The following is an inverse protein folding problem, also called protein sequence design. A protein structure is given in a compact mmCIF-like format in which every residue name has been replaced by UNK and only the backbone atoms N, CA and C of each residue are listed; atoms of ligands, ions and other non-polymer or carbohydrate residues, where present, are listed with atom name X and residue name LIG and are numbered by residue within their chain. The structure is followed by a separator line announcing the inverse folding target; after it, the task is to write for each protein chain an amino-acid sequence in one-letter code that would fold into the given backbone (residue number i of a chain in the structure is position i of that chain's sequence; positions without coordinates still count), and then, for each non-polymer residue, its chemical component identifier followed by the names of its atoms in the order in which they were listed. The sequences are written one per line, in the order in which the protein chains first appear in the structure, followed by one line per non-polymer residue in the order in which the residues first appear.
data_IF_834204975837
#
_entry.id   IF_834204975837
#
_cell.length_a   1.000
_cell.length_b   1.000
_cell.length_c   1.000
_cell.angle_alpha   90.00
_cell.angle_beta   90.00
_cell.angle_gamma   90.00
#
_symmetry.space_group_name_H-M   'P 1'
#
loop_
_entity.id
_entity.type
_entity.pdbx_description
1 polymer ?
#
# COMPACT_ATOMS: atom_id res chain seq x y z
N UNK A 1 3.02 -9.10 -1.76
CA UNK A 1 2.82 -8.73 -0.27
C UNK A 1 3.54 -7.13 -0.33
N UNK A 2 2.44 -6.05 0.10
CA UNK A 2 3.12 -4.91 0.58
C UNK A 2 3.58 -4.93 1.51
N UNK A 3 4.92 -3.74 1.32
CA UNK A 3 5.67 -3.65 2.11
C UNK A 3 6.47 -2.51 2.72
N UNK A 4 5.75 -2.06 3.69
CA UNK A 4 6.15 -0.13 4.08
C UNK A 4 7.54 0.07 4.67
N UNK A 5 8.69 0.93 3.50
CA UNK A 5 9.58 1.28 4.28
C UNK A 5 9.89 2.27 5.34
N UNK A 6 9.15 3.08 4.89
CA UNK A 6 8.40 4.42 5.41
C UNK A 6 8.32 5.53 4.27
N UNK A 7 7.11 5.56 4.10
CA UNK A 7 6.28 6.77 3.46
C UNK A 7 5.93 7.97 4.30
N UNK A 8 6.13 9.02 3.31
CA UNK A 8 6.00 10.32 3.84
C UNK A 8 4.87 10.66 2.95
N UNK A 9 3.19 11.21 3.76
CA UNK A 9 2.10 11.62 3.05
C UNK A 9 2.59 12.98 2.53
N UNK A 10 3.18 13.66 3.14
CA UNK A 10 3.29 15.66 3.55
C UNK A 10 4.52 16.35 4.02
N UNK A 11 4.85 17.23 3.27
CA UNK A 11 5.82 18.22 3.63
C UNK A 11 5.78 18.44 5.31
N UNK A 12 6.74 18.13 6.08
CA UNK A 12 6.97 18.20 7.05
C UNK A 12 6.82 16.83 7.94
N UNK A 13 6.00 16.06 7.39
CA UNK A 13 5.86 14.67 7.99
C UNK A 13 6.96 13.82 8.25
N UNK A 14 6.57 13.18 9.19
CA UNK A 14 7.60 11.91 9.71
C UNK A 14 7.19 10.77 8.61
N UNK A 15 8.77 9.80 8.20
CA UNK A 15 8.01 8.75 8.07
C UNK A 15 6.77 7.35 8.56
N UNK A 16 6.47 6.51 8.28
CA UNK A 16 5.64 5.81 8.71
C UNK A 16 6.24 4.78 9.30
N UNK A 17 7.26 4.30 8.67
CA UNK A 17 8.40 3.30 9.71
C UNK A 17 9.47 4.22 10.07
N UNK A 18 9.26 5.04 11.09
CA UNK A 18 10.72 5.77 12.08
C UNK A 18 12.07 5.07 11.80
N UNK A 19 12.16 3.38 12.18
CA UNK A 19 13.59 3.16 12.52
C UNK A 19 13.26 1.69 11.21
N UNK A 20 14.50 1.51 10.61
CA UNK A 20 14.39 0.08 9.88
C UNK A 20 15.37 -0.40 10.59
N UNK A 21 15.31 -1.29 11.31
CA UNK A 21 16.10 -2.04 11.69
C UNK A 21 15.92 -3.73 10.45
N UNK A 22 17.36 -3.77 10.16
CA UNK A 22 17.67 -4.64 9.18
C UNK A 22 17.70 -5.99 9.45
N UNK A 23 17.72 -6.42 10.64
CA UNK A 23 17.44 -7.91 11.27
C UNK A 23 15.96 -8.10 11.38
N UNK A 24 15.01 -7.27 11.92
CA UNK A 24 13.93 -6.91 11.78
C UNK A 24 13.53 -7.21 10.06
N UNK A 25 13.52 -6.27 9.42
CA UNK A 25 13.47 -6.71 7.68
C UNK A 25 13.47 -7.50 7.33
N UNK A 26 14.49 -8.07 7.61
CA UNK A 26 15.22 -9.14 7.10
C UNK A 26 14.03 -10.32 7.60
N UNK A 27 14.17 -10.97 8.85
CA UNK A 27 12.96 -11.82 9.32
C UNK A 27 11.51 -11.13 8.98
N UNK A 28 11.25 -10.32 8.86
CA UNK A 28 9.69 -10.05 8.02
C UNK A 28 9.78 -10.45 6.62
N UNK A 29 10.69 -10.79 5.66
CA UNK A 29 10.85 -10.85 4.59
C UNK A 29 11.09 -12.37 4.06
N UNK A 30 11.15 -13.17 5.14
CA UNK A 30 11.58 -14.70 5.51
C UNK A 30 10.13 -15.05 6.13
N UNK A 31 9.37 -14.60 6.60
CA UNK A 31 8.14 -14.82 6.83
C UNK A 31 7.32 -15.12 5.60
N UNK A 32 7.43 -13.69 4.75
CA UNK A 32 6.52 -13.05 3.93
C UNK A 32 6.77 -14.13 2.41
N UNK A 33 7.75 -14.94 2.48
CA UNK A 33 8.28 -15.74 1.84
C UNK A 33 8.17 -17.15 2.18
N UNK A 34 8.76 -17.56 3.07
CA UNK A 34 8.08 -18.98 3.53
C UNK A 34 6.70 -19.20 4.36
N UNK A 35 6.16 -18.22 4.52
CA UNK A 35 4.96 -18.76 5.89
C UNK A 35 3.94 -18.05 4.72
N UNK A 36 4.03 -17.27 4.32
CA UNK A 36 3.10 -16.47 3.28
C UNK A 36 2.75 -16.91 2.17
N UNK A 37 4.24 -17.51 1.83
CA UNK A 37 3.89 -18.08 0.23
C UNK A 37 3.88 -16.92 -0.76
N UNK A 38 4.44 -15.30 -0.24
CA UNK A 38 4.14 -14.94 -1.61
C UNK A 38 5.29 -15.10 -2.21
N UNK A 39 5.45 -14.32 -3.84
CA UNK A 39 6.08 -14.45 -4.83
C UNK A 39 6.77 -13.19 -5.09
N UNK A 40 6.19 -11.82 -4.84
CA UNK A 40 6.57 -10.84 -4.61
C UNK A 40 6.16 -9.79 -3.66
N UNK A 41 6.96 -8.59 -3.60
CA UNK A 41 6.87 -7.42 -2.27
C UNK A 41 7.12 -6.22 -2.68
N UNK A 42 5.60 -5.55 -3.29
CA UNK A 42 5.80 -4.28 -3.54
C UNK A 42 6.70 -2.97 -2.22
N UNK A 43 7.64 -3.02 -2.22
CA UNK A 43 8.60 -2.10 -1.41
C UNK A 43 7.97 -0.76 -1.66
N UNK A 44 7.68 0.11 -0.17
CA UNK A 44 6.97 1.47 -0.37
C UNK A 44 8.10 2.14 0.45
N UNK A 45 8.66 3.29 0.02
CA UNK A 45 9.01 4.70 0.60
C UNK A 45 9.89 5.63 -0.20
N UNK A 46 9.43 6.83 0.64
CA UNK A 46 9.55 7.93 0.17
C UNK A 46 11.54 8.35 0.23
N UNK A 47 12.41 7.94 0.86
CA UNK A 47 13.40 7.59 1.06
C UNK A 47 14.39 6.92 0.49
N UNK A 48 15.09 7.15 -0.36
CA UNK A 48 15.52 6.59 -1.65
C UNK A 48 16.93 5.68 -0.64
N UNK A 49 17.47 5.72 0.04
CA UNK A 49 18.44 4.48 0.64
C UNK A 49 17.45 3.57 1.31
N UNK A 50 16.36 3.59 1.91
CA UNK A 50 15.55 2.74 2.65
C UNK A 50 14.82 1.90 1.86
N UNK A 51 14.71 2.86 0.15
CA UNK A 51 14.28 1.53 -0.67
C UNK A 51 15.20 1.05 -1.18
N UNK A 52 16.12 1.60 -1.69
CA UNK A 52 17.14 0.84 -1.95
C UNK A 52 17.34 -0.80 -1.20
N UNK A 53 17.34 0.06 0.22
CA UNK A 53 18.08 -1.32 1.42
C UNK A 53 17.11 -2.64 1.29
N UNK A 54 15.49 -2.12 1.54
CA UNK A 54 14.63 -3.24 1.79
C UNK A 54 14.10 -4.15 0.38
N UNK A 55 14.54 -3.29 -0.66
CA UNK A 55 14.27 -3.51 -2.57
C UNK A 55 15.89 -4.43 -3.12
N UNK A 56 17.28 -4.29 -1.96
CA UNK A 56 17.81 -5.17 -2.50
C UNK A 56 17.61 -6.73 -1.62
N UNK A 57 17.14 -6.10 -0.58
CA UNK A 57 16.94 -7.62 0.82
C UNK A 57 15.73 -8.58 -0.04
N UNK A 58 14.95 -8.04 -0.73
CA UNK A 58 13.51 -8.68 -1.55
C UNK A 58 14.45 -9.60 -2.42
N UNK A 59 15.14 -8.81 -2.90
CA UNK A 59 15.80 -9.79 -4.58
C UNK A 59 16.99 -10.69 -3.68
N UNK A 60 17.30 -10.30 -2.51
CA UNK A 60 18.26 -11.39 -1.78
C UNK A 60 17.53 -12.73 -1.18
N UNK A 61 16.24 -12.27 -1.05
CA UNK A 61 15.07 -13.33 -0.39
C UNK A 61 14.58 -14.14 -1.85
N UNK A 62 15.40 -13.90 -3.09
CA UNK A 62 14.42 -14.26 -3.82
C UNK A 62 13.22 -14.45 -4.34
N UNK A 63 13.01 -13.14 -4.31
CA UNK A 63 11.15 -12.38 -4.19
C UNK A 63 11.49 -11.41 -5.50
N UNK A 64 10.51 -11.55 -5.80
CA UNK A 64 10.25 -10.55 -7.19
C UNK A 64 9.87 -8.89 -6.86
N UNK A 65 10.50 -8.40 -7.04
CA UNK A 65 10.41 -6.64 -6.31
C UNK A 65 9.43 -5.98 -7.42
N UNK A 66 8.26 -5.03 -6.71
CA UNK A 66 7.91 -4.05 -6.91
C UNK A 66 8.58 -2.43 -6.68
N UNK A 67 8.97 -2.05 -7.08
CA UNK A 67 9.97 -0.93 -6.66
C UNK A 67 9.08 0.34 -6.44
N UNK A 68 8.75 1.00 -5.60
CA UNK A 68 7.49 1.74 -5.45
C UNK A 68 7.84 2.97 -4.87
N UNK A 69 8.89 3.80 -5.19
CA UNK A 69 8.91 5.51 -5.07
C UNK A 69 7.61 5.94 -4.61
N UNK A 70 7.54 6.85 -3.14
CA UNK A 70 6.09 7.38 -2.53
C UNK A 70 6.88 8.92 -2.89
N UNK A 71 6.68 9.43 -3.44
CA UNK A 71 7.21 11.07 -4.27
C UNK A 71 5.58 11.47 -4.08
N UNK A 72 5.33 11.76 -2.94
CA UNK A 72 3.94 12.60 -2.22
C UNK A 72 3.48 13.99 -2.35
N UNK A 73 3.09 14.23 -2.36
CA UNK A 73 2.92 16.04 -2.14
C UNK A 73 3.98 17.03 -2.75
N UNK A 74 3.84 16.72 -4.21
CA UNK A 74 4.59 17.26 -4.96
C UNK A 74 3.99 17.90 -6.17
N UNK A 75 4.61 18.76 -6.75
CA UNK A 75 3.84 19.05 -8.22
C UNK A 75 4.82 18.24 -9.02
N UNK A 76 4.02 18.09 -10.57
CA UNK A 76 3.84 17.47 -11.44
C UNK A 76 5.55 17.27 -11.66
N UNK A 77 6.22 18.78 -12.14
CA UNK A 77 7.55 18.57 -13.07
C UNK A 77 8.26 17.96 -11.54
N UNK A 78 7.87 18.52 -10.13
CA UNK A 78 9.04 17.97 -8.83
C UNK A 78 8.90 16.34 -8.96
N UNK A 79 7.69 15.54 -8.88
CA UNK A 79 7.25 14.32 -8.86
C UNK A 79 7.97 14.05 -9.93
N UNK A 80 8.04 14.26 -11.32
CA UNK A 80 8.25 13.64 -12.57
C UNK A 80 10.26 13.28 -12.08
N UNK A 81 10.85 14.34 -11.87
CA UNK A 81 12.35 14.81 -11.14
C UNK A 81 12.87 13.51 -10.52
N UNK A 82 11.94 13.55 -9.70
CA UNK A 82 12.32 12.66 -8.29
C UNK A 82 11.90 11.16 -8.55
N UNK A 83 11.19 10.87 -9.11
CA UNK A 83 10.26 9.38 -9.96
C UNK A 83 11.58 8.98 -10.81
N UNK A 84 12.14 9.89 -11.76
CA UNK A 84 13.06 9.47 -12.63
C UNK A 84 14.27 9.33 -12.30
N UNK A 85 14.98 10.16 -10.86
CA UNK A 85 16.05 9.77 -9.77
C UNK A 85 16.08 8.83 -9.77
N UNK A 86 14.90 7.81 -9.06
CA UNK A 86 14.72 6.68 -8.40
C UNK A 86 14.51 5.57 -9.01
N UNK A 87 14.09 5.87 -10.41
CA UNK A 87 14.60 4.60 -11.58
C UNK A 87 15.68 4.63 -11.89
N UNK A 88 16.63 5.83 -11.74
CA UNK A 88 18.15 5.22 -11.72
C UNK A 88 18.55 4.07 -10.83
N UNK A 89 17.91 4.14 -9.57
CA UNK A 89 18.06 3.38 -8.32
C UNK A 89 17.80 1.71 -8.54
N UNK A 90 16.43 1.72 -9.08
CA UNK A 90 16.05 0.87 -9.41
C UNK A 90 16.86 0.21 -10.78
N UNK A 91 17.08 1.03 -11.70
CA UNK A 91 17.66 -0.06 -12.71
C UNK A 91 19.52 -0.32 -12.13
N UNK A 92 19.73 0.17 -11.35
CA UNK A 92 21.06 -0.01 -10.42
C UNK A 92 21.35 -1.01 -9.92
N UNK A 93 20.31 -1.51 -9.34
CA UNK A 93 19.26 -2.50 -8.31
C UNK A 93 19.10 -3.51 -9.50
N UNK A 94 18.50 -3.76 -10.15
CA UNK A 94 18.07 -4.65 -11.43
C UNK A 94 19.17 -5.45 -12.15
N UNK A 95 20.10 -4.51 -12.48
CA UNK A 95 21.26 -4.52 -13.35
C UNK A 95 22.45 -5.69 -12.28
N UNK A 96 22.33 -5.02 -10.67
CA UNK A 96 23.64 -5.89 -9.99
C UNK A 96 23.32 -7.41 -9.56
N UNK A 97 21.67 -7.00 -9.32
CA UNK A 97 21.37 -8.35 -8.28
C UNK A 97 20.54 -9.32 -9.51
N UNK A 98 20.26 -9.07 -10.92
CA UNK A 98 19.42 -10.00 -12.15
C UNK A 98 18.44 -10.34 -11.66
N UNK A 99 17.22 -9.54 -10.81
CA UNK A 99 16.06 -10.49 -10.32
C UNK A 99 15.35 -9.27 -11.20
N UNK A 100 13.66 -9.96 -10.82
CA UNK A 100 12.59 -9.54 -11.37
C UNK A 100 12.11 -8.27 -10.34
N UNK A 101 12.33 -6.80 -11.29
CA UNK A 101 11.82 -5.62 -10.59
C UNK A 101 11.26 -5.24 -11.83
N UNK A 102 9.90 -4.90 -11.20
CA UNK A 102 8.62 -4.26 -11.89
C UNK A 102 9.10 -2.69 -11.23
N UNK A 103 9.09 -1.31 -11.78
CA UNK A 103 8.97 0.10 -11.51
C UNK A 103 7.89 0.38 -11.59
N UNK A 104 6.98 1.02 -10.30
CA UNK A 104 6.16 1.53 -9.99
C UNK A 104 6.28 3.03 -10.07
N UNK A 105 5.56 3.82 -11.49
CA UNK A 105 6.12 5.02 -11.72
C UNK A 105 5.20 5.91 -10.80
N UNK A 106 4.64 5.48 -9.72
CA UNK A 106 3.21 6.28 -9.07
C UNK A 106 2.62 5.60 -8.09
N UNK A 107 1.72 6.35 -7.35
CA UNK A 107 0.07 5.76 -6.94
C UNK A 107 -0.32 6.96 -6.71
N UNK A 108 -1.69 6.75 -6.97
CA UNK A 108 -2.83 7.37 -6.88
C UNK A 108 -2.45 8.68 -7.17
N UNK A 109 -2.16 8.76 -8.36
CA UNK A 109 -1.07 10.38 -8.73
C UNK A 109 -2.07 11.59 -8.48
N UNK A 110 -3.92 11.52 -8.62
CA UNK A 110 -5.05 12.35 -8.28
C UNK A 110 -4.92 12.82 -6.98
N UNK A 111 -4.48 12.09 -6.17
CA UNK A 111 -4.64 12.38 -4.59
C UNK A 111 -3.23 13.10 -4.26
N UNK A 112 -2.01 12.06 -4.51
CA UNK A 112 -0.76 12.57 -4.39
C UNK A 112 -0.20 13.32 -4.83
N UNK A 113 -0.25 13.82 -5.99
CA UNK A 113 0.54 14.79 -6.70
C UNK A 113 -0.08 15.91 -6.97
N UNK A 114 0.12 17.08 -6.22
CA UNK A 114 -0.34 18.61 -6.52
C UNK A 114 -0.95 19.28 -8.02
N UNK A 115 -1.88 19.58 -8.10
CA UNK A 115 -1.83 19.96 -8.93
C UNK A 115 -2.86 19.46 -10.38
N UNK A 116 -2.88 17.95 -10.48
CA UNK A 116 -3.74 16.93 -11.00
C UNK A 116 -5.29 17.15 -10.42
N UNK A 117 -5.36 17.31 -9.17
CA UNK A 117 -6.76 17.64 -8.48
C UNK A 117 -6.64 19.42 -7.69
N UNK A 118 -7.56 19.86 -7.91
CA UNK A 118 -7.66 20.96 -7.20
C UNK A 118 -7.46 20.89 -5.59
N UNK A 119 -6.54 21.37 -4.76
CA UNK A 119 -6.62 21.20 -2.78
C UNK A 119 -4.73 21.16 -2.66
N UNK A 120 -4.74 21.77 -1.89
CA UNK A 120 -3.73 22.23 -1.34
C UNK A 120 -2.84 21.21 -0.32
N UNK A 121 -4.02 20.35 0.10
CA UNK A 121 -3.98 18.93 1.21
C UNK A 121 -4.74 17.46 0.41
N UNK A 122 -4.43 16.72 0.66
CA UNK A 122 -4.95 15.54 0.30
C UNK A 122 -6.14 15.70 0.89
N UNK A 123 -6.77 16.14 2.32
CA UNK A 123 -8.36 16.35 2.85
C UNK A 123 -8.93 17.00 1.62
N UNK A 124 -8.19 17.79 1.25
CA UNK A 124 -9.21 19.16 0.15
C UNK A 124 -9.19 18.12 -1.03
N UNK A 125 -8.49 17.64 -1.82
CA UNK A 125 -8.39 16.86 -2.95
C UNK A 125 -9.30 15.73 -3.06
N UNK A 126 -9.30 15.19 -1.52
CA UNK A 126 -10.59 14.01 -1.57
C UNK A 126 -12.22 14.61 -1.07
N UNK A 127 -12.27 15.60 -0.61
CA UNK A 127 -13.23 16.12 -0.86
C UNK A 127 -14.02 16.62 -2.23
N UNK A 128 -12.94 17.35 -2.90
CA UNK A 128 -12.99 17.83 -3.75
C UNK A 128 -13.58 16.70 -4.79
N UNK A 129 -13.30 15.08 -5.22
CA UNK A 129 -13.08 14.47 -6.01
C UNK A 129 -14.50 13.55 -5.45
N UNK A 130 -15.07 13.82 -3.98
CA UNK A 130 -16.67 13.39 -3.61
C UNK A 130 -17.47 14.56 -3.96
N UNK A 131 -17.04 15.93 -4.00
CA UNK A 131 -18.02 16.43 -4.66
C UNK A 131 -18.41 16.80 -6.01
N UNK A 132 -17.06 16.07 -6.83
CA UNK A 132 -16.71 16.20 -8.39
C UNK A 132 -16.00 15.44 -8.75
N UNK A 133 -16.54 13.86 -9.27
CA UNK A 133 -15.90 12.88 -9.73
C UNK A 133 -15.52 13.07 -11.50
N UNK A 134 -16.16 13.77 -11.49
CA UNK A 134 -15.53 14.27 -12.91
C UNK A 134 -14.03 14.38 -13.06
N UNK A 135 -13.60 15.29 -11.93
CA UNK A 135 -12.47 15.80 -11.83
C UNK A 135 -11.37 14.60 -12.21
N UNK A 136 -11.62 13.49 -12.42
CA UNK A 136 -10.76 12.19 -11.90
C UNK A 136 -10.74 11.84 -13.66
N UNK A 137 -11.70 12.50 -14.52
CA UNK A 137 -11.93 12.14 -15.94
C UNK A 137 -11.25 13.09 -17.13
N UNK A 138 -10.27 14.15 -16.01
CA UNK A 138 -9.95 15.45 -17.01
C UNK A 138 -8.84 15.39 -18.03
N UNK A 139 -8.18 14.27 -17.99
CA UNK A 139 -7.02 13.85 -19.18
C UNK A 139 -5.62 14.31 -18.50
N UNK A 140 -5.92 15.25 -17.24
CA UNK A 140 -3.96 15.67 -16.62
C UNK A 140 -3.76 14.27 -16.64
N UNK A 141 -4.36 13.56 -15.81
CA UNK A 141 -3.76 12.32 -15.14
C UNK A 141 -2.58 11.83 -16.57
N UNK A 142 -3.74 11.38 -17.47
CA UNK A 142 -3.39 10.54 -18.27
C UNK A 142 -2.07 11.25 -18.85
N UNK A 143 -2.09 12.56 -19.55
CA UNK A 143 -1.17 13.17 -19.92
C UNK A 143 0.30 13.56 -19.10
N UNK A 144 -0.03 13.25 -18.15
CA UNK A 144 1.04 13.39 -16.75
C UNK A 144 2.02 12.16 -16.97
N UNK A 145 0.97 10.85 -17.00
CA UNK A 145 1.32 9.25 -16.61
C UNK A 145 2.33 9.05 -18.47
N UNK A 146 1.87 9.57 -19.13
CA UNK A 146 2.45 9.37 -20.40
C UNK A 146 3.60 10.11 -20.34
N UNK A 147 3.69 11.50 -20.25
CA UNK A 147 5.35 12.59 -20.04
C UNK A 147 6.29 11.65 -19.26
N UNK A 148 5.53 11.13 -17.85
CA UNK A 148 6.82 10.36 -16.92
C UNK A 148 6.76 9.03 -17.38
N UNK A 149 6.24 8.28 -17.89
CA UNK A 149 6.65 6.73 -18.69
C UNK A 149 7.80 7.49 -19.87
N UNK A 150 7.42 8.25 -20.68
CA UNK A 150 8.27 8.22 -21.75
C UNK A 150 10.07 9.32 -20.97
N UNK A 151 10.00 9.83 -20.02
CA UNK A 151 11.17 10.29 -19.17
C UNK A 151 11.77 8.90 -18.29
N UNK A 152 11.01 7.82 -18.13
CA UNK A 152 11.39 6.90 -17.50
C UNK A 152 11.92 5.80 -18.15
N UNK A 153 11.47 5.25 -19.85
CA UNK A 153 12.47 4.30 -20.52
C UNK A 153 13.39 4.23 -20.73
N UNK A 154 14.01 5.77 -21.10
CA UNK A 154 15.59 5.67 -21.13
C UNK A 154 16.33 5.15 -19.95
N UNK A 155 15.69 5.26 -18.42
CA UNK A 155 16.21 5.27 -17.48
C UNK A 155 16.51 3.90 -17.16
N UNK A 156 15.30 3.15 -16.87
CA UNK A 156 14.75 1.88 -16.31
C UNK A 156 14.42 0.78 -17.32
N UNK A 157 14.74 0.08 -17.45
CA UNK A 157 14.67 -1.31 -18.39
C UNK A 157 14.30 -2.72 -18.27
N UNK A 158 13.54 -2.38 -17.29
CA UNK A 158 12.51 -3.35 -16.86
C UNK A 158 11.01 -3.01 -16.99
N UNK A 159 10.03 -3.82 -15.92
CA UNK A 159 9.08 -3.46 -16.49
C UNK A 159 8.33 -2.21 -15.68
N UNK A 160 7.42 -1.49 -16.96
CA UNK A 160 6.66 -0.19 -15.69
C UNK A 160 5.45 -1.02 -15.48
N UNK A 161 4.69 -0.21 -14.49
CA UNK A 161 3.71 -0.16 -13.88
C UNK A 161 3.10 1.69 -13.41
N UNK A 162 1.77 1.73 -12.70
CA UNK A 162 1.50 2.64 -12.27
C UNK A 162 0.23 1.97 -11.07
N UNK A 163 0.08 2.56 -10.05
CA UNK A 163 -0.69 1.77 -9.30
C UNK A 163 -2.13 3.16 -9.20
N UNK A 164 -3.15 2.33 -9.52
CA UNK A 164 -4.21 3.76 -10.20
C UNK A 164 -5.41 3.05 -9.17
N UNK A 165 -5.93 4.14 -8.84
CA UNK A 165 -6.99 3.73 -8.46
C UNK A 165 -7.85 3.50 -9.54
N UNK A 166 -9.29 2.77 -8.96
CA UNK A 166 -10.05 1.48 -9.56
C UNK A 166 -10.87 2.55 -10.42
N UNK A 167 -10.97 4.06 -10.53
CA UNK A 167 -11.75 4.71 -10.98
C UNK A 167 -10.91 5.84 -11.82
N UNK A 168 -9.64 6.31 -11.33
CA UNK A 168 -8.80 7.09 -12.30
C UNK A 168 -8.24 6.26 -13.63
N UNK A 169 -8.15 7.04 -14.83
CA UNK A 169 -8.12 6.57 -16.36
C UNK A 169 -6.77 7.04 -17.19
N UNK A 170 -5.87 6.23 -16.43
CA UNK A 170 -4.55 6.20 -16.96
C UNK A 170 -4.60 5.65 -18.61
N UNK A 171 -3.59 6.46 -19.13
CA UNK A 171 -3.19 5.81 -20.60
C UNK A 171 -2.55 4.86 -20.56
N UNK A 172 -2.31 3.34 -20.39
CA UNK A 172 -2.17 2.30 -20.46
C UNK A 172 -0.72 1.68 -21.29
N UNK A 173 -1.34 2.37 -22.56
CA UNK A 173 -0.45 1.80 -23.83
C UNK A 173 0.86 2.61 -23.24
N UNK A 174 1.71 3.08 -22.69
CA UNK A 174 2.71 3.80 -21.62
C UNK A 174 3.56 2.76 -20.79
N UNK A 175 2.39 1.55 -20.35
CA UNK A 175 3.16 0.68 -19.21
C UNK A 175 2.88 -0.45 -19.88
N UNK A 176 3.48 -1.17 -19.10
CA UNK A 176 3.96 -3.18 -19.55
C UNK A 176 2.46 -4.00 -18.71
N UNK A 177 2.32 -3.26 -17.40
CA UNK A 177 1.36 -3.81 -16.18
C UNK A 177 0.56 -2.97 -16.28
N UNK A 178 -0.92 -3.53 -15.87
CA UNK A 178 -1.55 -2.50 -15.27
C UNK A 178 -1.81 -2.64 -13.79
N UNK A 179 -1.81 -1.57 -13.04
CA UNK A 179 -1.94 -1.71 -11.20
C UNK A 179 -2.96 -0.52 -11.20
N UNK A 180 -4.03 -1.91 -10.32
CA UNK A 180 -4.92 -1.09 -9.86
C UNK A 180 -5.35 -1.94 -8.47
N UNK A 181 -5.13 -0.19 -7.53
CA UNK A 181 -5.74 -0.53 -6.27
C UNK A 181 -7.09 -0.51 -5.90
N UNK A 182 -7.52 -1.57 -5.83
CA UNK A 182 -9.15 -2.01 -5.54
C UNK A 182 -9.23 -2.75 -4.54
N UNK A 183 -10.27 -2.31 -3.80
CA UNK A 183 -10.61 -2.70 -2.16
C UNK A 183 -12.20 -2.93 -2.62
N UNK A 184 -12.61 -4.00 -1.91
CA UNK A 184 -13.58 -4.54 -1.90
C UNK A 184 -14.95 -4.21 -0.45
N UNK A 185 -15.59 -3.57 -0.79
CA UNK A 185 -16.58 -2.88 0.47
C UNK A 185 -17.87 -3.12 0.23
N UNK A 186 -18.99 -2.47 0.89
CA UNK A 186 -20.34 -3.11 0.57
C UNK A 186 -21.18 -2.48 -0.31
N UNK A 187 -20.03 -1.08 -0.88
CA UNK A 187 -20.73 -0.33 -2.02
C UNK A 187 -20.19 -1.02 -3.08
N UNK A 188 -19.61 -1.43 -3.45
CA UNK A 188 -19.18 -2.24 -4.57
C UNK A 188 -18.77 -3.48 -4.58
N UNK A 189 -18.63 -4.58 -3.73
CA UNK A 189 -19.10 -6.29 -3.18
C UNK A 189 -19.62 -6.76 -4.84
N UNK A 190 -21.10 -5.93 -5.01
CA UNK A 190 -21.63 -6.50 -6.24
C UNK A 190 -21.06 -6.63 -7.61
N UNK A 191 -20.23 -4.96 -7.82
CA UNK A 191 -19.69 -5.11 -9.07
C UNK A 191 -18.11 -5.31 -8.37
N UNK A 192 -17.34 -6.07 -8.01
CA UNK A 192 -16.19 -5.73 -7.72
C UNK A 192 -15.17 -5.97 -9.27
N UNK A 193 -15.70 -7.48 -9.71
CA UNK A 193 -15.19 -7.94 -10.80
C UNK A 193 -15.12 -6.97 -11.98
N UNK A 194 -16.55 -6.31 -12.27
CA UNK A 194 -16.96 -5.61 -13.25
C UNK A 194 -16.49 -4.57 -13.33
N UNK A 195 -16.07 -3.66 -12.22
CA UNK A 195 -15.03 -2.43 -12.19
C UNK A 195 -13.34 -2.75 -12.69
N UNK A 196 -12.91 -4.03 -12.72
CA UNK A 196 -11.62 -4.26 -13.41
C UNK A 196 -12.19 -4.40 -14.71
N UNK A 197 -13.10 -4.62 -15.40
CA UNK A 197 -13.26 -4.82 -17.09
C UNK A 197 -12.66 -3.88 -17.90
N UNK A 198 -12.75 -2.59 -17.94
CA UNK A 198 -11.60 -1.96 -18.37
C UNK A 198 -10.58 -2.03 -18.21
N UNK A 199 -10.23 -2.19 -17.54
CA UNK A 199 -8.51 -2.69 -17.09
C UNK A 199 -8.03 -4.48 -17.73
N UNK A 200 -8.89 -5.16 -17.54
CA UNK A 200 -9.24 -6.13 -18.52
C UNK A 200 -9.08 -5.96 -19.84
N UNK A 201 -9.88 -4.94 -20.35
CA UNK A 201 -9.98 -5.20 -21.97
C UNK A 201 -8.53 -4.15 -22.24
N UNK A 202 -7.49 -3.97 -21.56
CA UNK A 202 -6.41 -3.29 -22.33
C UNK A 202 -5.72 -4.59 -22.66
N UNK A 203 -6.26 -5.79 -22.37
CA UNK A 203 -4.82 -6.98 -23.37
C UNK A 203 -3.46 -6.83 -22.34
N UNK A 204 -3.56 -6.26 -21.48
CA UNK A 204 -1.90 -6.16 -20.61
C UNK A 204 -2.60 -7.09 -19.42
N UNK A 205 -1.30 -7.36 -18.94
CA UNK A 205 -1.47 -8.32 -17.47
C UNK A 205 -2.10 -7.30 -16.90
N UNK A 206 -3.39 -7.86 -16.19
CA UNK A 206 -3.69 -6.84 -14.74
C UNK A 206 -3.66 -7.45 -13.68
N UNK A 207 -2.53 -6.14 -12.56
CA UNK A 207 -2.35 -6.13 -10.84
C UNK A 207 -2.90 -5.83 -10.27
N UNK A 208 -3.93 -6.14 -8.86
CA UNK A 208 -4.58 -5.83 -7.85
C UNK A 208 -3.52 -5.77 -7.15
N UNK A 209 -3.21 -3.93 -7.42
CA UNK A 209 -1.33 -3.28 -6.75
C UNK A 209 -1.83 -3.40 -5.11
N UNK A 210 -3.36 -3.17 -4.84
CA UNK A 210 -3.41 -2.91 -3.69
C UNK A 210 -5.29 -3.93 -3.12
N UNK A 211 -4.88 -4.28 -2.95
CA UNK A 211 -6.23 -4.74 -1.56
C UNK A 211 -5.63 -5.41 -0.40
N UNK A 212 -6.84 -5.22 0.54
CA UNK A 212 -7.07 -5.17 1.92
C UNK A 212 -8.42 -5.02 2.97
N UNK A 213 -8.26 -5.29 3.95
CA UNK A 213 -9.49 -5.07 5.14
C UNK A 213 -9.27 -4.51 6.30
N UNK A 214 -9.27 -3.81 6.86
CA UNK A 214 -9.39 -3.28 8.07
C UNK A 214 -9.64 -4.27 8.98
N UNK A 215 -9.37 -4.11 10.68
CA UNK A 215 -9.20 -4.80 11.54
C UNK A 215 -10.06 -4.68 12.47
N UNK A 216 -11.31 -3.17 12.50
CA UNK A 216 -12.38 -2.92 12.96
C UNK A 216 -13.61 -3.68 12.48
N UNK A 217 -14.88 -4.59 13.26
CA UNK A 217 -16.08 -4.75 13.05
C UNK A 217 -16.67 -3.53 12.30
N UNK A 218 -17.81 -4.22 11.09
CA UNK A 218 -18.51 -2.99 10.31
C UNK A 218 -17.34 -2.40 9.17
N UNK A 219 -15.88 -2.58 8.97
CA UNK A 219 -14.66 -2.51 8.08
C UNK A 219 -15.16 -1.94 6.95
N UNK A 220 -15.97 -3.26 6.68
CA UNK A 220 -16.54 -3.44 4.70
C UNK A 220 -17.23 -1.98 4.73
N UNK A 221 -18.39 -1.40 5.39
CA UNK A 221 -19.39 -0.58 5.10
C UNK A 221 -18.26 0.96 4.71
N UNK A 222 -17.32 0.51 5.24
CA UNK A 222 -16.36 2.24 4.99
C UNK A 222 -14.68 1.85 3.73
N UNK A 223 -14.58 0.96 3.45
CA UNK A 223 -13.87 0.10 2.39
C UNK A 223 -12.55 0.92 2.82
N UNK A 224 -11.70 1.25 1.67
CA UNK A 224 -10.39 1.99 1.97
C UNK A 224 -10.49 3.21 2.66
N UNK A 225 -11.99 4.17 2.50
CA UNK A 225 -12.03 5.24 2.56
C UNK A 225 -12.41 5.54 4.65
N UNK A 226 -12.12 3.85 4.86
CA UNK A 226 -12.33 3.99 6.32
C UNK A 226 -11.86 4.07 7.56
N UNK A 227 -10.32 4.46 7.09
CA UNK A 227 -9.33 5.03 7.81
C UNK A 227 -10.01 6.41 8.44
N UNK A 228 -9.15 6.71 9.73
CA UNK A 228 -10.06 7.76 10.24
C UNK A 228 -10.58 7.47 11.62
N UNK A 229 -10.28 6.33 12.04
CA UNK A 229 -11.40 5.92 13.24
C UNK A 229 -10.49 6.51 15.11
N UNK A 230 -9.39 7.28 14.20
CA UNK A 230 -8.66 8.36 15.66
C UNK A 230 -9.38 8.92 15.59
N UNK A 231 -9.37 9.52 16.79
CA UNK A 231 -9.82 10.84 17.57
C UNK A 231 -9.19 11.67 17.45
N UNK A 232 -9.36 13.04 16.43
CA UNK A 232 -8.76 13.80 15.87
C UNK A 232 -8.30 14.86 17.11
N UNK A 233 -8.80 15.25 17.64
CA UNK A 233 -8.49 15.59 19.56
C UNK A 233 -6.97 15.33 20.49
N UNK A 234 -7.10 13.71 20.59
CA UNK A 234 -6.21 13.34 21.24
C UNK A 234 -5.37 13.57 19.86
N UNK A 235 -4.98 13.49 18.52
CA UNK A 235 -4.14 13.43 17.59
C UNK A 235 -3.37 14.54 17.99
N UNK A 236 -4.24 15.73 18.12
CA UNK A 236 -3.54 17.17 17.73
C UNK A 236 -3.11 17.34 18.98
N UNK A 237 -3.69 17.48 20.31
CA UNK A 237 -2.72 16.90 21.39
C UNK A 237 -1.62 15.82 21.95
N UNK A 238 -1.24 14.98 21.20
CA UNK A 238 -0.53 14.40 21.48
C UNK A 238 0.93 15.33 20.21
N UNK A 239 0.22 15.72 19.00
CA UNK A 239 1.47 16.56 18.27
C UNK A 239 2.34 18.03 18.97
N UNK A 240 0.93 18.20 20.14
CA UNK A 240 1.33 19.05 21.16
C UNK A 240 2.00 19.02 21.89
N UNK A 241 1.92 17.99 22.94
CA UNK A 241 2.23 17.40 24.40
C UNK A 241 2.88 16.03 24.39
N UNK A 242 3.40 15.76 22.95
CA UNK A 242 4.02 14.11 22.59
C UNK A 242 3.66 13.18 23.79
N UNK A 243 4.29 12.55 24.36
CA UNK A 243 4.29 11.44 24.90
C UNK A 243 3.14 11.72 26.43
N UNK A 244 2.95 12.66 26.57
CA UNK A 244 2.29 13.04 27.91
C UNK A 244 0.51 12.32 27.24
N UNK A 245 0.56 12.88 26.24
CA UNK A 245 -1.00 12.50 25.33
C UNK A 245 -0.93 11.10 24.37
N UNK A 246 -1.83 9.95 24.84
CA UNK A 246 -1.55 8.78 24.29
C UNK A 246 -3.08 9.17 23.17
N UNK A 247 -2.46 8.97 22.05
CA UNK A 247 -3.80 9.18 20.86
C UNK A 247 -4.54 7.86 21.36
N UNK A 248 -5.82 8.40 21.08
CA UNK A 248 -6.84 7.49 21.09
C UNK A 248 -7.74 7.12 19.79
N UNK A 249 -8.60 6.30 19.68
CA UNK A 249 -9.90 5.91 18.68
C UNK A 249 -11.04 6.20 19.06
N UNK A 250 -11.31 6.86 18.57
CA UNK A 250 -13.19 7.16 18.44
C UNK A 250 -13.95 6.26 19.38
N UNK A 251 -15.14 6.23 20.16
CA UNK A 251 -15.37 5.41 20.59
C UNK A 251 -16.42 4.35 19.58
N UNK A 252 -16.67 3.13 20.36
CA UNK A 252 -17.44 2.31 19.41
C UNK A 252 -16.58 1.45 18.40
N UNK A 253 -15.67 1.26 18.14
CA UNK A 253 -14.87 0.75 17.31
C UNK A 253 -14.44 -0.61 17.99
N UNK A 254 -14.33 -1.94 17.87
CA UNK A 254 -14.00 -2.74 18.00
C UNK A 254 -12.94 -3.81 17.32
N UNK A 255 -12.04 -4.60 17.84
CA UNK A 255 -11.15 -5.37 17.15
C UNK A 255 -12.16 -6.15 16.63
N UNK A 256 -11.92 -6.68 14.75
CA UNK A 256 -12.68 -8.11 14.87
C UNK A 256 -11.77 -8.63 13.48
N UNK A 257 -10.60 -9.13 14.47
CA UNK A 257 -9.87 -10.10 12.98
C UNK A 257 -10.85 -11.37 12.32
N UNK A 258 -11.47 -11.96 13.02
CA UNK A 258 -12.31 -12.97 12.43
C UNK A 258 -13.11 -12.15 11.17
N UNK A 259 -13.68 -11.02 11.16
CA UNK A 259 -14.19 -10.06 10.05
C UNK A 259 -12.94 -9.89 8.64
N UNK A 260 -12.15 -9.39 9.21
CA UNK A 260 -11.13 -9.43 8.20
C UNK A 260 -10.88 -10.24 7.83
N UNK A 261 -10.63 -11.55 8.28
CA UNK A 261 -9.87 -12.62 7.56
C UNK A 261 -11.44 -13.34 6.91
N UNK A 262 -12.45 -13.22 7.04
CA UNK A 262 -13.68 -13.61 6.33
C UNK A 262 -13.73 -12.86 5.19
N UNK A 263 -14.18 -11.16 4.94
CA UNK A 263 -13.87 -10.31 3.97
C UNK A 263 -12.47 -10.36 2.94
N UNK A 264 -11.12 -10.89 3.35
CA UNK A 264 -9.67 -11.18 2.46
C UNK A 264 -10.52 -12.73 2.23
N UNK A 265 -10.61 -13.55 2.78
CA UNK A 265 -11.34 -14.85 2.15
C UNK A 265 -11.94 -14.68 0.48
N UNK A 266 -13.22 -13.94 0.73
CA UNK A 266 -13.92 -13.54 -0.15
C UNK A 266 -13.51 -13.15 -1.33
N UNK A 267 -12.72 -11.87 -1.01
CA UNK A 267 -12.58 -11.07 -2.05
C UNK A 267 -11.28 -11.78 -2.69
N UNK A 268 -10.05 -12.57 -1.82
CA UNK A 268 -9.20 -13.67 -2.78
C UNK A 268 -9.69 -14.48 -3.76
N UNK A 269 -10.64 -15.46 -2.93
CA UNK A 269 -11.75 -16.67 -3.80
C UNK A 269 -11.98 -15.57 -5.23
N UNK A 270 -12.70 -14.44 -5.12
CA UNK A 270 -12.99 -13.94 -6.33
C UNK A 270 -11.83 -13.55 -7.54
N UNK A 271 -10.98 -13.15 -6.81
CA UNK A 271 -9.27 -12.58 -7.72
C UNK A 271 -8.83 -13.86 -8.24
N UNK A 272 -8.82 -15.01 -7.56
CA UNK A 272 -8.37 -16.53 -8.09
C UNK A 272 -9.19 -16.53 -9.03
N UNK A 273 -10.56 -16.94 -9.02
CA UNK A 273 -11.56 -16.80 -9.95
C UNK A 273 -11.75 -15.81 -11.50
N UNK A 274 -10.56 -14.95 -11.56
CA UNK A 274 -10.88 -14.22 -12.07
C UNK A 274 -9.63 -14.15 -13.35
N UNK A 275 -9.29 -12.82 -14.51
CA UNK A 275 -8.37 -13.09 -15.01
C UNK A 275 -7.37 -11.82 -15.02
N UNK A 276 -7.16 -11.71 -13.46
CA UNK A 276 -5.66 -11.03 -12.86
C UNK A 276 -4.87 -11.51 -12.61
N UNK A 277 -3.78 -11.30 -13.26
CA UNK A 277 -2.51 -11.71 -13.11
C UNK A 277 -1.58 -11.90 -12.29
N UNK A 278 -2.48 -11.64 -10.49
CA UNK A 278 -1.91 -11.39 -9.39
C UNK A 278 -2.82 -10.27 -8.82
N UNK A 279 -2.37 -10.25 -7.42
CA UNK A 279 -2.57 -9.11 -6.01
C UNK A 279 -1.58 -8.91 -5.36
N UNK A 280 -1.27 -7.84 -4.88
CA UNK A 280 -0.65 -7.40 -3.41
C UNK A 280 -1.39 -7.11 -2.22
N UNK A 281 -1.06 -7.68 -0.76
CA UNK A 281 -2.14 -7.18 0.00
C UNK A 281 -1.46 -6.15 0.71
N UNK A 282 -2.48 -5.08 1.31
CA UNK A 282 -1.60 -4.06 2.05
C UNK A 282 -2.13 -4.08 3.38
N UNK A 283 -1.40 -3.99 3.99
CA UNK A 283 0.07 -4.81 3.86
C UNK A 283 0.42 -5.87 4.83
N UNK A 284 1.92 -6.21 4.26
CA UNK A 284 2.14 -7.16 5.95
C UNK A 284 2.59 -6.53 7.44
N UNK A 285 2.86 -5.38 7.92
CA UNK A 285 2.34 -4.51 9.02
C UNK A 285 2.24 -3.51 8.55
N UNK A 286 1.32 -2.32 9.72
CA UNK A 286 1.57 -1.32 9.67
C UNK A 286 1.93 -0.10 10.10
N UNK A 287 3.69 0.26 9.75
CA UNK A 287 4.51 0.59 11.46
C UNK A 287 3.96 1.47 12.21
N UNK A 288 4.18 1.87 13.38
CA UNK A 288 3.89 2.48 14.00
C UNK A 288 2.79 2.61 14.72
N UNK A 289 2.24 1.42 14.22
CA UNK A 289 0.65 0.95 15.31
C UNK A 289 1.10 -0.26 16.04
N UNK A 290 0.12 -0.05 17.19
CA UNK A 290 0.78 -1.33 17.97
C UNK A 290 -0.76 -1.50 18.44
N UNK A 291 -0.60 -2.91 18.89
CA UNK A 291 -1.84 -3.70 19.26
C UNK A 291 -2.55 -2.99 20.80
N UNK A 292 -3.44 -2.83 21.27
CA UNK A 292 -3.40 -2.51 22.72
C UNK A 292 -4.86 -3.55 23.04
N UNK A 293 -5.22 -3.83 24.48
CA UNK A 293 -6.33 -4.59 24.91
C UNK A 293 -7.45 -3.85 25.29
N UNK A 294 -7.15 -2.48 25.38
CA UNK A 294 -8.44 -1.14 25.17
C UNK A 294 -8.42 -1.03 24.38
N UNK A 295 -9.52 -1.30 23.46
CA UNK A 295 -9.78 -0.65 21.94
C UNK A 295 -9.90 0.66 21.72
N UNK A 296 -10.13 1.42 22.77
CA UNK A 296 -9.42 3.16 22.59
C UNK A 296 -7.93 3.50 22.51
N UNK A 297 -7.29 2.77 22.75
CA UNK A 297 -5.91 2.51 22.30
C UNK A 297 -5.10 1.57 21.29
N UNK A 298 -5.99 0.77 20.85
CA UNK A 298 -5.45 -0.38 19.90
C UNK A 298 -5.65 0.48 18.62
N UNK A 299 -4.15 0.88 18.25
CA UNK A 299 -4.16 1.58 16.85
C UNK A 299 -3.80 0.98 15.59
N UNK A 300 -3.33 -0.39 16.12
CA UNK A 300 -3.40 -1.11 14.87
C UNK A 300 -4.98 -1.50 14.55
N UNK A 301 -5.97 -1.51 14.94
CA UNK A 301 -7.63 -1.95 14.37
C UNK A 301 -7.35 -1.09 13.19
N UNK A 302 -7.13 0.19 12.82
CA UNK A 302 -7.19 1.00 11.61
C UNK A 302 -6.66 0.75 10.31
N UNK A 303 -5.34 -0.83 10.99
CA UNK A 303 -4.50 -1.08 9.99
C UNK A 303 -5.35 -2.12 9.09
N UNK A 304 -4.25 -2.24 7.95
CA UNK A 304 -5.44 -3.48 6.93
C UNK A 304 -4.10 -4.96 6.44
N UNK A 305 -2.98 -4.08 7.47
CA UNK A 305 -2.07 -5.36 8.34
C UNK A 305 -2.40 -7.27 8.51
N UNK A 306 -1.31 -7.93 7.88
CA UNK A 306 -1.69 -9.37 8.36
C UNK A 306 -1.10 -9.57 10.00
N UNK A 307 -0.10 -8.71 10.11
CA UNK A 307 0.50 -9.26 11.45
C UNK A 307 0.07 -7.63 12.18
N UNK A 308 -0.14 -7.99 13.48
CA UNK A 308 -0.23 -6.64 14.46
C UNK A 308 0.87 -6.28 15.36
N UNK A 309 1.89 -4.59 15.71
CA UNK A 309 2.72 -4.47 16.06
C UNK A 309 2.17 -4.98 17.69
N UNK A 310 2.91 -5.16 18.28
CA UNK A 310 3.20 -5.89 19.59
C UNK A 310 4.01 -4.40 20.86
N UNK A 311 3.37 -4.04 21.84
CA UNK A 311 4.08 -3.09 22.89
C UNK A 311 5.28 -3.75 23.46
N UNK A 312 5.92 -2.87 23.79
CA UNK A 312 6.93 -3.48 24.94
C UNK A 312 6.15 -4.15 25.80
N UNK A 313 7.50 -5.31 25.92
CA UNK A 313 6.71 -6.28 27.28
C UNK A 313 5.63 -7.27 26.73
N UNK A 314 4.89 -7.37 25.76
CA UNK A 314 4.64 -8.43 24.80
C UNK A 314 5.10 -9.51 24.46
N UNK A 315 4.80 -10.74 24.70
CA UNK A 315 5.91 -11.58 23.58
C UNK A 315 4.68 -12.38 22.96
N UNK A 316 4.81 -12.32 21.79
CA UNK A 316 4.18 -12.98 20.35
C UNK A 316 3.64 -14.81 20.56
N UNK A 317 2.96 -15.36 20.59
CA UNK A 317 3.07 -16.69 20.43
C UNK A 317 3.93 -17.55 18.82
N UNK A 318 2.73 -16.81 17.92
CA UNK A 318 3.78 -17.62 16.70
C UNK A 318 5.69 -17.17 16.60
N UNK A 319 6.15 -16.21 16.95
CA UNK A 319 7.09 -15.99 16.16
C UNK A 319 8.00 -15.06 17.94
N UNK A 320 8.30 -16.20 18.63
CA UNK A 320 9.06 -15.62 19.94
C UNK A 320 10.08 -14.94 19.80
N UNK A 321 10.17 -13.77 20.32
CA UNK A 321 11.26 -12.81 20.66
C UNK A 321 11.23 -11.58 19.34
N UNK A 322 9.95 -11.76 18.19
CA UNK A 322 9.88 -10.76 17.35
C UNK A 322 8.83 -9.59 18.28
N UNK A 323 8.35 -8.53 17.49
CA UNK A 323 7.57 -7.53 17.80
C UNK A 323 6.17 -7.81 17.15
N UNK A 324 5.28 -8.64 16.47
CA UNK A 324 4.61 -8.61 16.00
C UNK A 324 3.63 -10.00 16.04
N UNK A 325 2.50 -10.34 16.01
CA UNK A 325 1.86 -12.03 16.12
C UNK A 325 0.67 -11.82 15.09
N UNK A 326 0.71 -12.80 14.28
CA UNK A 326 -0.18 -13.08 13.11
C UNK A 326 -1.70 -12.78 13.85
N UNK A 327 -2.41 -11.92 12.91
CA UNK A 327 -3.73 -11.96 12.73
C UNK A 327 -4.38 -12.70 12.29
N UNK A 328 -5.89 -13.05 12.25
CA UNK A 328 -6.72 -14.69 12.23
C UNK A 328 -6.29 -14.30 10.40
N UNK A 329 -6.30 -13.60 9.91
CA UNK A 329 -5.90 -13.26 7.71
C UNK A 329 -5.04 -13.76 7.83
N UNK A 330 -3.97 -14.31 8.72
CA UNK A 330 -2.70 -14.18 8.46
C UNK A 330 -2.82 -15.65 7.49
N UNK A 331 -3.50 -17.00 8.23
CA UNK A 331 -3.74 -18.23 7.77
C UNK A 331 -4.44 -18.14 6.00
N UNK A 332 -5.14 -17.38 6.25
CA UNK A 332 -6.07 -17.69 5.11
C UNK A 332 -5.30 -16.56 4.04
N UNK A 333 -4.36 -15.93 4.06
CA UNK A 333 -4.00 -15.23 3.09
C UNK A 333 -2.60 -16.60 2.83
N UNK A 334 -2.23 -16.88 3.56
CA UNK A 334 -1.30 -18.02 3.21
C UNK A 334 -1.76 -19.36 2.71
N UNK A 335 -3.21 -19.51 2.67
CA UNK A 335 -4.13 -20.58 1.78
C UNK A 335 -3.81 -20.20 0.64
N UNK A 336 -4.77 -18.90 0.36
CA UNK A 336 -4.52 -18.67 -1.00
C UNK A 336 -3.35 -18.23 -2.01
N UNK A 337 -2.28 -18.00 -1.22
CA UNK A 337 -0.73 -17.65 -1.70
C UNK A 337 -0.19 -19.40 -1.64
N UNK A 338 -0.22 -19.93 -0.92
CA UNK A 338 0.75 -21.92 -1.20
C UNK A 338 -0.07 -22.50 -2.27
N UNK A 339 -1.08 -22.14 -2.88
CA UNK A 339 -1.84 -22.26 -3.95
C UNK A 339 -1.71 -22.64 -5.34
N UNK A 340 -0.96 -23.64 -5.77
CA UNK A 340 0.17 -23.70 -7.36
C UNK A 340 -1.01 -23.23 -8.22
#
# INVERSE_FOLDING_TARGET
MIYDAGTVFGRGQRPTRRHLDERVMRRELEVIRDELHATHVRVVASDPARLDTVAAAVVEAGLGLWYSPAVFDCDPAETARNTVAMAGHAEALRRRLGGHVTFVAGSEATLFVRGLVPGKRLTDRLARIKADPSLLHSGDLARFLTMLAAELRPVFGGPLTYASLSFEQPDWRSFDIVGVDHYRDDRVKDRYLEMLGPHLATGLPVVVSEVGMRTYAGASASGALGFGITDTTSFVLHQIFGRLVRVRNKPGYVRDEAGQARELDETLSILEGSAVAGWFLASFSTPGTFYDDDPRYDRDMDGMSLVKGLPDGMEPERWPGERYEAKAAFDVVAGHYGTP
#
